data_IF_235092622635
#
_entry.id   IF_235092622635
#
_cell.length_a   1.000
_cell.length_b   1.000
_cell.length_c   1.000
_cell.angle_alpha   90.00
_cell.angle_beta   90.00
_cell.angle_gamma   90.00
#
_symmetry.space_group_name_H-M   'P 1'
#
loop_
_entity.id
_entity.type
_entity.pdbx_description
1 polymer ?
#
# COMPACT_ATOMS: atom_id res chain seq x y z
N UNK A 1 8.84 1.63 -5.89
CA UNK A 1 8.52 1.18 -4.69
C UNK A 1 9.99 1.99 -3.90
N UNK A 2 11.02 2.08 -4.14
CA UNK A 2 12.26 3.00 -3.32
C UNK A 2 12.60 4.06 -3.97
N UNK A 3 11.94 4.60 -4.60
CA UNK A 3 11.87 6.26 -4.97
C UNK A 3 10.84 6.90 -3.89
N UNK A 4 9.49 6.38 -3.93
CA UNK A 4 8.68 6.99 -2.83
C UNK A 4 8.76 6.97 -1.58
N UNK A 5 9.75 5.56 -0.96
CA UNK A 5 10.63 5.41 0.35
C UNK A 5 11.64 6.57 0.63
N UNK A 6 12.34 7.48 -0.44
CA UNK A 6 13.19 7.49 -0.55
C UNK A 6 13.00 9.29 0.35
N UNK A 7 13.97 9.62 1.64
CA UNK A 7 13.71 10.95 2.49
C UNK A 7 15.41 11.87 2.45
N UNK A 8 15.90 12.53 1.84
CA UNK A 8 17.27 12.84 1.71
C UNK A 8 17.87 12.61 3.08
N UNK A 9 16.82 13.03 3.72
CA UNK A 9 18.03 12.80 5.74
C UNK A 9 18.21 12.25 6.16
N UNK A 10 17.12 11.10 5.95
CA UNK A 10 16.77 9.94 6.78
C UNK A 10 16.71 8.84 6.21
N UNK A 11 17.25 8.50 5.01
CA UNK A 11 17.14 7.17 3.96
C UNK A 11 18.94 7.10 3.80
N UNK A 12 19.21 6.19 4.04
CA UNK A 12 20.92 5.81 3.66
C UNK A 12 21.01 6.28 2.04
N UNK A 13 23.04 5.97 2.24
CA UNK A 13 23.53 6.04 0.79
C UNK A 13 23.30 4.44 -0.19
N UNK A 14 23.14 3.57 0.43
CA UNK A 14 23.28 2.40 -0.37
C UNK A 14 22.16 1.44 0.14
N UNK A 15 21.63 0.76 -1.00
CA UNK A 15 20.17 0.23 -1.00
C UNK A 15 20.17 -1.05 -1.23
N UNK A 16 20.39 -2.21 0.15
CA UNK A 16 20.62 -3.67 -0.89
C UNK A 16 19.30 -4.49 -1.56
N UNK A 17 19.21 -4.63 -2.20
CA UNK A 17 18.26 -5.58 -3.26
C UNK A 17 18.57 -7.06 -3.38
N UNK A 18 17.86 -7.94 -2.54
CA UNK A 18 17.80 -9.44 -2.55
C UNK A 18 17.33 -9.96 -4.57
N UNK A 19 17.77 -10.82 -4.63
CA UNK A 19 17.27 -11.77 -6.11
C UNK A 19 16.14 -11.97 -5.40
N UNK A 20 15.03 -11.82 -6.67
CA UNK A 20 13.54 -12.97 -6.71
C UNK A 20 13.92 -14.38 -5.95
N UNK A 21 13.24 -14.46 -4.91
CA UNK A 21 13.00 -15.64 -4.17
C UNK A 21 13.83 -15.48 -3.18
N UNK A 22 14.68 -14.36 -2.36
CA UNK A 22 15.62 -14.99 -1.72
C UNK A 22 15.45 -13.79 -1.08
N UNK A 23 15.40 -14.08 0.73
CA UNK A 23 15.58 -13.26 2.31
C UNK A 23 16.17 -13.61 3.00
N UNK A 24 16.66 -12.42 3.94
CA UNK A 24 17.50 -12.91 4.66
C UNK A 24 16.95 -13.85 6.30
N UNK A 25 17.90 -14.70 6.71
CA UNK A 25 17.37 -15.07 8.14
C UNK A 25 17.53 -14.03 8.84
N UNK A 26 16.22 -14.43 9.36
CA UNK A 26 15.99 -14.02 10.87
C UNK A 26 15.82 -14.96 11.86
N UNK A 27 16.17 -15.15 12.82
CA UNK A 27 15.77 -16.48 13.94
C UNK A 27 14.52 -16.77 13.59
N UNK A 28 15.06 -18.26 12.52
CA UNK A 28 13.84 -19.26 12.29
C UNK A 28 12.56 -18.80 11.22
N UNK A 29 12.86 -17.66 10.73
CA UNK A 29 11.65 -17.05 10.10
C UNK A 29 11.73 -17.48 8.72
N UNK A 30 10.89 -18.43 8.12
CA UNK A 30 10.58 -19.16 6.74
C UNK A 30 10.30 -17.98 5.08
N UNK A 31 9.83 -16.85 6.27
CA UNK A 31 9.21 -16.18 5.21
C UNK A 31 9.58 -14.19 5.27
N UNK A 32 9.51 -13.66 4.77
CA UNK A 32 9.23 -11.95 4.75
C UNK A 32 8.16 -11.52 3.79
N UNK A 33 8.29 -9.95 3.97
CA UNK A 33 7.81 -9.65 3.67
C UNK A 33 8.75 -7.53 2.86
N UNK A 34 8.16 -6.85 2.15
CA UNK A 34 8.59 -5.72 1.86
C UNK A 34 9.98 -5.70 0.56
N UNK A 35 9.50 -7.33 -0.09
CA UNK A 35 10.60 -6.51 -1.25
C UNK A 35 10.12 -5.80 -2.59
N UNK A 36 11.16 -5.58 -3.70
CA UNK A 36 10.57 -4.71 -4.35
C UNK A 36 9.71 -5.17 -5.93
N UNK A 37 10.09 -6.98 -5.58
CA UNK A 37 8.73 -7.62 -6.20
C UNK A 37 7.54 -7.34 -6.84
N UNK A 38 7.28 -7.46 -8.00
CA UNK A 38 5.41 -7.50 -8.06
C UNK A 38 4.89 -8.90 -7.03
N UNK A 39 5.44 -10.21 -6.99
CA UNK A 39 4.64 -11.19 -5.83
C UNK A 39 4.84 -10.55 -4.47
N UNK A 40 5.84 -9.19 -4.15
CA UNK A 40 5.70 -8.62 -2.90
C UNK A 40 4.51 -7.78 -3.11
N UNK A 41 4.52 -6.93 -3.88
CA UNK A 41 3.90 -5.34 -4.38
C UNK A 41 2.32 -5.73 -4.36
N UNK A 42 2.04 -6.44 -5.22
CA UNK A 42 1.02 -6.30 -5.34
C UNK A 42 -0.01 -7.37 -4.44
N UNK A 43 -0.88 -6.53 -3.93
CA UNK A 43 -1.32 -7.20 -3.21
C UNK A 43 -2.89 -7.18 -2.88
N UNK A 44 -4.24 -7.75 -2.76
CA UNK A 44 -5.59 -7.51 -2.90
C UNK A 44 -5.91 -6.60 -1.63
N UNK A 45 -7.18 -5.68 -2.20
CA UNK A 45 -7.51 -4.70 -1.43
C UNK A 45 -8.87 -4.87 -0.94
N UNK A 46 -9.80 -5.02 0.17
CA UNK A 46 -10.44 -5.72 0.65
C UNK A 46 -11.53 -4.53 1.53
N UNK A 47 -12.85 -3.50 1.38
CA UNK A 47 -13.07 -3.05 1.77
C UNK A 47 -14.49 -3.79 3.06
N UNK A 48 -14.91 -4.07 3.80
CA UNK A 48 -16.05 -4.43 4.66
C UNK A 48 -16.65 -3.39 5.99
N UNK A 49 -18.16 -3.28 5.73
CA UNK A 49 -18.53 -2.78 6.82
C UNK A 49 -19.82 -2.17 6.47
N UNK A 50 -20.54 -1.17 6.92
CA UNK A 50 -21.74 -0.47 6.90
C UNK A 50 -21.41 0.43 5.69
N UNK A 51 -22.18 0.52 4.74
CA UNK A 51 -22.27 1.08 3.79
C UNK A 51 -21.53 0.85 2.75
N UNK A 52 -20.90 -0.26 2.56
CA UNK A 52 -19.82 -1.05 1.77
C UNK A 52 -20.84 -2.11 0.69
N UNK A 53 -21.05 -1.73 -0.50
CA UNK A 53 -22.20 -2.95 -0.92
C UNK A 53 -21.22 -3.56 -1.80
N UNK A 54 -21.45 -4.89 -2.35
CA UNK A 54 -20.68 -6.25 -2.55
C UNK A 54 -20.65 -5.86 -4.14
N UNK A 55 -18.90 -5.70 -4.33
CA UNK A 55 -18.72 -5.51 -5.70
C UNK A 55 -17.61 -5.89 -5.82
N UNK A 56 -16.91 -6.22 -7.29
CA UNK A 56 -15.56 -6.68 -7.37
C UNK A 56 -15.28 -5.85 -8.22
N UNK A 57 -13.83 -5.24 -7.78
CA UNK A 57 -13.19 -4.24 -9.16
C UNK A 57 -12.63 -4.83 -9.28
N UNK A 58 -12.13 -4.28 -10.78
CA UNK A 58 -10.80 -5.17 -11.68
C UNK A 58 -9.51 -4.20 -11.88
N UNK A 59 -10.06 -3.00 -11.23
CA UNK A 59 -8.91 -1.74 -12.37
C UNK A 59 -7.69 -1.86 -10.99
N UNK A 60 -6.45 -1.38 -11.36
CA UNK A 60 -5.17 -1.45 -10.50
C UNK A 60 -5.28 -0.40 -9.93
N UNK A 61 -5.11 -0.43 -8.36
CA UNK A 61 -4.95 0.63 -7.75
C UNK A 61 -4.07 0.79 -7.04
N UNK A 62 -3.83 2.22 -6.33
CA UNK A 62 -2.16 2.36 -5.58
C UNK A 62 -2.76 2.25 -4.09
N UNK A 63 -1.33 1.37 -3.24
CA UNK A 63 -2.18 1.52 -1.60
C UNK A 63 -2.49 3.21 -1.02
N UNK A 64 -1.72 3.90 -1.44
CA UNK A 64 -1.46 5.54 -1.64
C UNK A 64 -3.06 6.12 -1.44
N UNK A 65 -3.98 4.91 -2.16
CA UNK A 65 -5.83 5.62 -2.24
C UNK A 65 -6.50 5.23 -0.91
N UNK A 66 -5.65 4.73 -0.07
CA UNK A 66 -6.28 3.76 0.72
C UNK A 66 -6.73 4.64 2.01
N UNK A 67 -5.82 5.62 2.89
CA UNK A 67 -5.92 6.41 3.78
C UNK A 67 -6.76 7.51 3.43
N UNK A 68 -7.16 8.28 2.04
CA UNK A 68 -7.83 9.17 1.65
C UNK A 68 -8.90 8.89 1.27
N UNK A 69 -9.32 7.45 1.23
CA UNK A 69 -10.39 7.23 0.91
C UNK A 69 -11.50 6.62 2.13
N UNK A 70 -10.68 6.44 3.10
CA UNK A 70 -11.32 5.92 4.53
C UNK A 70 -11.34 7.83 5.15
N UNK A 71 -10.54 8.42 5.08
CA UNK A 71 -11.12 9.61 5.60
C UNK A 71 -11.96 10.11 4.92
N UNK A 72 -12.21 10.25 3.62
CA UNK A 72 -14.00 10.13 2.88
C UNK A 72 -14.92 9.74 3.25
N UNK A 73 -14.82 8.47 3.82
CA UNK A 73 -15.45 7.58 4.36
C UNK A 73 -16.30 8.34 5.51
N UNK A 74 -15.50 8.51 6.56
CA UNK A 74 -15.03 9.08 7.58
C UNK A 74 -15.69 10.75 8.12
N UNK A 75 -15.71 11.17 6.90
CA UNK A 75 -16.28 12.77 6.66
C UNK A 75 -15.50 13.46 7.27
N UNK A 76 -13.74 12.84 7.34
CA UNK A 76 -12.46 14.00 8.24
C UNK A 76 -12.05 14.38 7.01
N UNK A 77 -10.98 15.15 7.44
CA UNK A 77 -9.84 15.65 6.51
C UNK A 77 -8.99 14.93 6.44
N UNK A 78 -8.55 14.60 4.82
CA UNK A 78 -7.36 13.72 4.88
C UNK A 78 -5.98 14.31 5.58
N UNK A 79 -5.48 12.69 5.57
CA UNK A 79 -3.49 13.28 5.65
C UNK A 79 -3.48 14.22 4.85
N UNK A 80 -2.11 15.09 5.80
CA UNK A 80 -1.76 16.44 5.23
C UNK A 80 -0.44 16.08 4.51
N UNK A 81 0.46 14.44 4.39
CA UNK A 81 0.86 14.26 3.37
C UNK A 81 0.15 13.04 2.62
N UNK A 82 -0.73 12.76 2.53
CA UNK A 82 -1.77 12.10 1.82
C UNK A 82 -1.45 12.43 0.00
N UNK A 83 -1.02 12.03 -0.73
CA UNK A 83 -0.79 12.06 -2.06
C UNK A 83 -1.72 11.20 -2.89
N UNK A 84 -2.04 9.89 -2.17
CA UNK A 84 -3.13 9.27 -3.17
C UNK A 84 -4.16 10.07 -3.28
N UNK A 85 -5.39 9.03 -4.38
CA UNK A 85 -6.65 9.43 -5.00
C UNK A 85 -7.82 8.84 -4.21
N UNK A 86 -8.95 9.34 -3.78
CA UNK A 86 -9.63 8.70 -3.46
C UNK A 86 -10.65 7.95 -4.60
N UNK A 87 -10.72 6.11 -3.96
CA UNK A 87 -11.38 5.77 -4.81
C UNK A 87 -12.66 5.75 -4.80
N UNK A 88 -13.45 6.40 -6.11
CA UNK A 88 -14.86 6.54 -6.12
C UNK A 88 -15.22 5.47 -6.37
N UNK A 89 -15.34 3.98 -6.41
CA UNK A 89 -16.08 3.32 -6.39
C UNK A 89 -16.50 2.73 -5.02
N UNK A 90 -15.88 3.17 -3.83
CA UNK A 90 -16.20 3.00 -2.86
C UNK A 90 -16.89 4.00 -1.99
N UNK A 91 -16.56 5.43 -2.46
CA UNK A 91 -17.53 6.39 -1.98
C UNK A 91 -18.89 6.68 -2.87
N UNK A 92 -18.88 6.45 -3.84
CA UNK A 92 -20.30 6.53 -4.88
C UNK A 92 -21.19 5.53 -4.77
N UNK A 93 -21.30 4.36 -3.17
CA UNK A 93 -21.97 3.35 -3.42
C UNK A 93 -23.44 4.17 -2.72
#
# INVERSE_FOLDING_TARGET
KMQNSFYPRRSGDVILNLMPGWIEEQERCWSSSGSMYGYDTQVPLVFYGVGVGPQRIKRRMDMTAVAPTVARMLEITEPAASEGEVLPEIIDL
#
